data_IF_032090439487
#
_entry.id   IF_032090439487
#
_cell.length_a   1.000
_cell.length_b   1.000
_cell.length_c   1.000
_cell.angle_alpha   90.00
_cell.angle_beta   90.00
_cell.angle_gamma   90.00
#
_symmetry.space_group_name_H-M   'P 1'
#
loop_
_entity.id
_entity.type
_entity.pdbx_description
1 polymer ?
#
# COMPACT_ATOMS: atom_id res chain seq x y z
N UNK A 1 17.54 9.72 -18.11
CA UNK A 1 17.04 9.16 -16.64
C UNK A 1 15.94 10.35 -16.48
N UNK A 2 14.38 10.40 -16.61
CA UNK A 2 13.69 11.71 -16.23
C UNK A 2 13.50 11.43 -14.88
N UNK A 3 14.87 12.51 -14.22
CA UNK A 3 14.11 12.71 -12.44
C UNK A 3 12.77 13.34 -12.20
N UNK A 4 12.06 12.45 -11.75
CA UNK A 4 10.86 12.84 -11.30
C UNK A 4 10.81 13.90 -10.25
N UNK A 5 9.83 15.11 -10.76
CA UNK A 5 10.30 16.30 -9.68
C UNK A 5 9.58 15.74 -8.74
N UNK A 6 9.79 15.13 -7.31
CA UNK A 6 9.04 14.99 -6.11
C UNK A 6 8.96 16.19 -5.21
N UNK A 7 9.24 17.18 -5.85
CA UNK A 7 9.25 18.51 -4.76
C UNK A 7 7.81 18.17 -4.24
N UNK A 8 6.76 18.48 -4.99
CA UNK A 8 5.38 18.43 -4.98
C UNK A 8 5.04 17.70 -4.09
N UNK A 9 5.60 15.96 -3.56
CA UNK A 9 5.01 15.22 -2.68
C UNK A 9 5.71 15.52 -1.73
N UNK A 10 6.78 15.97 -1.34
CA UNK A 10 7.50 16.17 -0.33
C UNK A 10 6.82 17.47 0.64
N UNK A 11 6.34 18.38 -0.05
CA UNK A 11 5.31 18.90 0.57
C UNK A 11 4.58 19.39 1.10
N UNK A 12 3.77 18.05 0.43
CA UNK A 12 2.44 17.48 0.99
C UNK A 12 2.85 16.83 2.28
N UNK A 13 3.74 15.70 2.12
CA UNK A 13 3.85 14.84 2.88
C UNK A 13 4.45 15.85 4.42
N UNK A 14 4.92 16.63 3.81
CA UNK A 14 5.57 17.65 5.16
C UNK A 14 4.43 18.55 6.01
N UNK A 15 3.58 18.31 4.64
CA UNK A 15 2.34 19.55 5.53
C UNK A 15 1.35 18.02 6.50
N UNK A 16 1.52 17.12 6.28
CA UNK A 16 0.38 16.18 6.72
C UNK A 16 1.33 15.50 8.02
N UNK A 17 2.78 15.60 8.02
CA UNK A 17 3.29 15.25 9.48
C UNK A 17 3.42 16.81 10.59
N UNK A 18 2.86 17.40 9.73
CA UNK A 18 2.97 18.49 10.40
C UNK A 18 1.59 19.16 11.21
N UNK A 19 1.07 18.69 10.54
CA UNK A 19 -0.45 18.96 11.01
C UNK A 19 -0.47 17.43 12.35
N UNK A 20 -0.39 15.87 11.82
CA UNK A 20 -0.33 15.38 12.93
C UNK A 20 0.36 15.91 14.11
N UNK A 21 1.58 16.15 13.92
CA UNK A 21 2.20 16.88 15.28
C UNK A 21 1.95 17.80 16.15
N UNK A 22 1.15 18.98 15.18
CA UNK A 22 0.28 19.90 15.66
C UNK A 22 -1.39 19.40 16.27
N UNK A 23 -1.57 17.95 16.76
CA UNK A 23 -2.41 17.63 16.88
C UNK A 23 -4.14 17.70 15.96
N UNK A 24 -3.73 18.11 14.70
CA UNK A 24 -5.16 18.51 14.18
C UNK A 24 -6.25 17.51 14.16
N UNK A 25 -7.43 17.84 14.15
CA UNK A 25 -8.53 17.16 13.82
C UNK A 25 -8.14 16.44 12.93
N UNK A 26 -8.71 14.77 12.96
CA UNK A 26 -8.99 13.22 12.33
C UNK A 26 -9.35 13.82 10.91
N UNK A 27 -10.41 14.91 10.43
CA UNK A 27 -11.37 14.77 9.61
C UNK A 27 -9.93 16.21 8.59
N UNK A 28 -9.02 16.65 9.53
CA UNK A 28 -8.33 17.40 8.56
C UNK A 28 -7.13 16.94 8.43
N UNK A 29 -6.96 15.66 9.20
CA UNK A 29 -5.48 14.72 8.54
C UNK A 29 -6.07 14.06 7.40
N UNK A 30 -7.07 13.80 7.42
CA UNK A 30 -7.54 13.01 5.91
C UNK A 30 -7.97 13.67 5.16
N UNK A 31 -7.96 14.78 5.42
CA UNK A 31 -7.97 15.75 4.13
C UNK A 31 -6.53 15.84 3.58
N UNK A 32 -5.88 16.12 4.49
CA UNK A 32 -4.16 15.98 4.00
C UNK A 32 -3.63 14.83 3.39
N UNK A 33 -3.85 14.06 3.92
CA UNK A 33 -3.55 12.51 3.43
C UNK A 33 -4.28 12.06 2.14
N UNK A 34 -5.53 12.46 1.65
CA UNK A 34 -6.33 12.93 0.78
C UNK A 34 -5.39 13.22 -0.84
N UNK A 35 -5.37 14.54 -0.17
CA UNK A 35 -4.66 15.54 -0.94
C UNK A 35 -2.80 14.98 -1.46
N UNK A 36 -2.29 14.65 -0.24
CA UNK A 36 -1.02 13.69 -0.68
C UNK A 36 -0.72 12.80 -1.17
N UNK A 37 -1.81 11.72 -1.39
CA UNK A 37 -1.85 10.36 -2.39
C UNK A 37 -2.26 11.08 -4.05
N UNK A 38 -3.35 11.65 -3.74
CA UNK A 38 -3.85 12.08 -5.18
C UNK A 38 -2.13 13.23 -5.73
N UNK A 39 -1.91 13.70 -4.90
CA UNK A 39 -0.38 14.17 -5.46
C UNK A 39 0.43 13.43 -5.64
N UNK A 40 0.90 12.46 -5.09
CA UNK A 40 2.28 10.94 -5.45
C UNK A 40 1.56 10.48 -6.57
N UNK A 41 0.40 9.83 -7.18
CA UNK A 41 -0.38 9.53 -7.77
C UNK A 41 -0.54 10.19 -9.33
N UNK A 42 0.09 12.02 -9.32
CA UNK A 42 0.05 12.52 -9.96
C UNK A 42 -1.46 12.51 -10.80
N UNK A 43 -2.70 12.76 -10.06
CA UNK A 43 -3.69 13.50 -9.90
C UNK A 43 -4.31 12.08 -11.07
N UNK A 44 -4.36 10.88 -11.19
CA UNK A 44 -4.63 10.23 -12.04
C UNK A 44 -5.28 8.87 -11.18
N UNK A 45 -6.33 8.07 -12.27
CA UNK A 45 -6.45 7.04 -11.16
C UNK A 45 -5.34 5.81 -11.72
N UNK A 46 -4.81 4.89 -10.61
CA UNK A 46 -3.66 4.09 -10.79
C UNK A 46 -4.03 2.92 -11.42
N UNK A 47 -5.16 2.67 -11.92
CA UNK A 47 -5.59 1.29 -12.30
C UNK A 47 -6.50 1.75 -13.73
N UNK A 48 -6.37 2.97 -14.30
CA UNK A 48 -6.53 2.61 -15.67
C UNK A 48 -6.26 4.70 -16.22
N UNK A 49 -5.50 4.85 -15.48
CA UNK A 49 -4.91 6.40 -16.03
C UNK A 49 -5.85 7.35 -16.10
N UNK A 50 -7.16 7.51 -15.73
CA UNK A 50 -8.25 8.16 -15.72
C UNK A 50 -7.67 9.66 -15.03
N UNK A 51 -8.02 10.83 -15.42
CA UNK A 51 -7.91 12.12 -14.34
C UNK A 51 -9.20 12.33 -13.92
N UNK A 52 -10.32 11.94 -14.54
CA UNK A 52 -11.41 11.91 -14.14
C UNK A 52 -12.16 11.91 -12.95
N UNK A 53 -12.82 12.28 -11.95
CA UNK A 53 -13.78 11.19 -10.45
C UNK A 53 -12.59 11.40 -9.63
N UNK A 54 -10.96 11.83 -10.06
CA UNK A 54 -10.15 10.57 -8.86
C UNK A 54 -10.29 11.57 -7.59
N UNK A 55 -10.26 10.10 -6.58
CA UNK A 55 -10.34 9.97 -5.30
C UNK A 55 -9.42 9.19 -4.42
N UNK A 56 -8.82 9.63 -3.27
CA UNK A 56 -8.02 8.55 -2.54
C UNK A 56 -8.88 7.67 -2.38
N UNK A 57 -8.30 6.27 -2.06
CA UNK A 57 -8.79 4.68 -1.35
C UNK A 57 -8.25 4.41 -0.60
N UNK A 58 -8.51 3.78 0.44
CA UNK A 58 -7.78 3.20 1.48
C UNK A 58 -7.00 1.68 0.87
N UNK A 59 -6.67 1.14 0.49
CA UNK A 59 -6.25 -0.34 0.57
C UNK A 59 -6.68 -1.23 1.62
N UNK A 60 -5.96 -1.25 2.68
CA UNK A 60 -6.84 -1.52 3.67
C UNK A 60 -7.80 -0.99 4.32
N UNK A 61 -9.23 -1.27 4.87
CA UNK A 61 -10.07 -0.29 4.88
C UNK A 61 -9.80 0.33 7.22
N UNK A 62 -10.07 1.25 6.99
CA UNK A 62 -10.19 2.11 7.87
C UNK A 62 -11.23 1.36 9.28
N UNK A 63 -12.21 0.67 8.97
CA UNK A 63 -13.00 -0.48 9.45
C UNK A 63 -12.69 -1.43 10.07
N UNK A 64 -11.52 -2.25 9.32
CA UNK A 64 -10.94 -2.98 10.05
C UNK A 64 -9.36 -2.79 10.96
N UNK A 65 -8.53 -2.12 10.04
CA UNK A 65 -7.46 -1.28 10.98
C UNK A 65 -7.41 0.53 11.06
N UNK A 66 -8.04 0.90 11.94
CA UNK A 66 -7.73 2.39 11.90
C UNK A 66 -6.52 3.03 11.85
N UNK A 67 -5.36 2.73 12.46
CA UNK A 67 -4.38 2.82 12.62
C UNK A 67 -3.56 3.47 12.16
N UNK A 68 -3.99 2.49 10.64
CA UNK A 68 -3.39 2.49 9.13
C UNK A 68 -3.60 3.43 8.08
N UNK A 69 -5.04 4.84 8.56
CA UNK A 69 -5.92 5.35 8.07
C UNK A 69 -5.16 6.70 7.63
N UNK A 70 -3.73 7.18 7.96
CA UNK A 70 -2.76 7.86 7.44
C UNK A 70 -1.86 7.55 6.74
N UNK A 71 -1.23 6.13 7.00
CA UNK A 71 -0.14 5.30 6.16
C UNK A 71 -0.09 5.61 4.83
N UNK A 72 1.23 6.62 4.11
CA UNK A 72 1.44 6.56 2.59
C UNK A 72 1.33 5.79 2.14
N UNK A 73 1.47 4.50 2.58
CA UNK A 73 1.39 3.13 1.40
C UNK A 73 0.38 2.42 1.41
N UNK A 74 -0.80 2.76 2.74
CA UNK A 74 -1.98 2.39 2.83
C UNK A 74 -3.07 3.56 1.91
N UNK A 75 -2.98 4.02 0.74
CA UNK A 75 -3.13 5.16 -0.46
C UNK A 75 -3.22 4.35 -1.41
N UNK A 76 -4.62 4.70 -2.15
CA UNK A 76 -4.21 4.60 -3.32
C UNK A 76 -4.94 5.25 -4.46
N UNK A 77 -4.66 6.18 -5.26
CA UNK A 77 -6.21 7.40 -6.10
C UNK A 77 -6.44 6.38 -7.30
N UNK A 78 -8.11 6.43 -7.05
CA UNK A 78 -8.44 5.79 -8.13
C UNK A 78 -9.55 6.65 -8.42
N UNK A 79 -10.32 6.67 -10.42
CA UNK A 79 -11.32 6.86 -10.41
C UNK A 79 -12.55 6.75 -9.64
N UNK A 80 -13.62 7.43 -9.87
CA UNK A 80 -14.67 6.89 -9.26
C UNK A 80 -15.25 5.81 -9.99
N UNK A 81 -15.19 5.36 -11.20
CA UNK A 81 -15.81 4.21 -11.49
C UNK A 81 -14.78 2.96 -11.00
N UNK A 82 -13.41 2.93 -11.07
CA UNK A 82 -12.70 1.82 -10.78
C UNK A 82 -12.63 1.54 -9.07
N UNK A 83 -12.75 3.24 -8.09
CA UNK A 83 -12.89 2.65 -6.72
C UNK A 83 -14.29 2.37 -6.65
N UNK A 84 -15.75 2.14 -7.19
CA UNK A 84 -17.12 1.64 -7.09
C UNK A 84 -16.78 0.32 -7.36
N UNK A 85 -16.02 -0.08 -8.23
CA UNK A 85 -15.53 -1.84 -8.60
C UNK A 85 -15.03 -2.62 -7.19
N UNK A 86 -14.00 -2.04 -7.36
CA UNK A 86 -12.98 -2.32 -5.21
C UNK A 86 -14.47 -2.47 -4.41
N UNK A 87 -15.29 -1.33 -4.39
CA UNK A 87 -16.64 -2.04 -3.32
C UNK A 87 -17.59 -2.21 -3.89
N UNK A 88 -17.84 -3.53 -5.18
CA UNK A 88 -18.74 -3.79 -5.84
C UNK A 88 -19.14 -5.44 -5.07
N UNK A 89 -17.90 -5.87 -4.96
CA UNK A 89 -17.98 -6.90 -3.99
C UNK A 89 -18.70 -6.75 -2.51
N UNK A 90 -18.69 -5.73 -1.84
CA UNK A 90 -18.80 -5.15 -0.18
C UNK A 90 -19.17 -3.93 0.05
N UNK A 91 -19.77 -3.40 0.59
CA UNK A 91 -20.09 -1.79 0.91
C UNK A 91 -20.08 -1.88 2.12
N UNK A 92 -20.71 -3.73 3.38
CA UNK A 92 -21.08 -3.29 4.42
C UNK A 92 -19.61 -2.64 5.66
N UNK A 93 -19.87 -2.91 7.17
CA UNK A 93 -19.02 -3.15 7.81
C UNK A 93 -18.60 -4.55 7.51
N UNK A 94 -17.49 -4.78 7.80
CA UNK A 94 -16.94 -6.53 7.74
C UNK A 94 -17.13 -7.01 9.23
N UNK A 95 -18.00 -7.98 9.45
CA UNK A 95 -18.07 -8.72 10.77
C UNK A 95 -16.50 -9.69 11.19
N UNK A 96 -15.89 -8.91 12.18
CA UNK A 96 -14.74 -9.17 12.39
C UNK A 96 -14.72 -10.48 13.43
N UNK A 97 -15.48 -11.14 14.17
CA UNK A 97 -15.71 -12.91 13.91
C UNK A 97 -15.15 -13.39 12.98
N UNK A 98 -15.61 -13.08 11.75
CA UNK A 98 -15.37 -14.47 10.62
C UNK A 98 -13.41 -13.97 10.52
N UNK A 99 -13.10 -14.93 9.38
CA UNK A 99 -11.73 -15.16 8.60
C UNK A 99 -12.34 -14.23 8.11
N UNK A 100 -10.53 -13.47 8.25
CA UNK A 100 -10.28 -12.67 6.66
C UNK A 100 -10.77 -13.26 5.17
N UNK A 101 -11.49 -12.84 4.41
CA UNK A 101 -11.76 -13.34 2.98
C UNK A 101 -13.55 -14.52 3.34
N UNK A 102 -14.05 -14.73 4.63
CA UNK A 102 -14.84 -15.59 4.54
C UNK A 102 -16.25 -14.40 4.30
N UNK A 103 -16.95 -14.81 3.55
CA UNK A 103 -18.42 -13.69 2.76
C UNK A 103 -18.57 -12.67 3.94
N UNK A 104 -18.38 -11.72 3.18
CA UNK A 104 -18.54 -10.24 3.61
C UNK A 104 -16.97 -9.42 4.54
N UNK A 105 -16.09 -9.90 4.18
CA UNK A 105 -15.14 -8.96 4.45
C UNK A 105 -13.97 -8.63 3.09
N UNK A 106 -12.91 -7.80 3.56
CA UNK A 106 -11.86 -7.60 2.34
C UNK A 106 -11.44 -8.63 1.82
N UNK A 107 -11.22 -7.88 0.56
CA UNK A 107 -10.63 -9.24 -0.43
C UNK A 107 -9.34 -9.42 -0.52
N UNK A 108 -8.62 -10.51 0.08
CA UNK A 108 -7.13 -9.97 -0.31
C UNK A 108 -6.42 -10.22 -1.96
N UNK A 109 -6.98 -10.64 -2.58
CA UNK A 109 -6.27 -10.42 -4.03
C UNK A 109 -6.58 -9.10 -4.43
N UNK A 110 -7.78 -7.71 -3.55
CA UNK A 110 -7.44 -6.49 -3.97
C UNK A 110 -6.69 -6.08 -3.41
N UNK A 111 -6.35 -6.19 -2.29
CA UNK A 111 -5.07 -5.52 -1.46
C UNK A 111 -4.22 -5.83 -1.93
N UNK A 112 -3.66 -7.18 -2.65
CA UNK A 112 -2.12 -7.91 -3.34
C UNK A 112 -2.91 -7.15 -4.41
N UNK A 113 -3.85 -6.64 -5.47
CA UNK A 113 -3.77 -6.07 -6.63
C UNK A 113 -3.95 -4.49 -6.43
N UNK A 114 -4.19 -3.60 -5.38
CA UNK A 114 -4.03 -2.72 -5.57
C UNK A 114 -2.67 -1.95 -5.22
N UNK A 115 -1.87 -2.74 -4.10
CA UNK A 115 -0.36 -2.42 -3.87
C UNK A 115 0.44 -2.72 -5.00
N UNK A 116 0.11 -4.03 -5.99
CA UNK A 116 1.44 -3.78 -7.25
C UNK A 116 0.82 -2.76 -8.02
N UNK A 117 -0.47 -2.52 -8.27
CA UNK A 117 -0.50 -0.87 -8.95
C UNK A 117 0.47 0.39 -8.08
N UNK A 118 0.58 0.62 -7.15
CA UNK A 118 1.55 0.92 -6.44
C UNK A 118 2.68 1.47 -6.58
N UNK A 119 3.29 -0.33 -6.87
CA UNK A 119 4.68 -0.82 -6.60
C UNK A 119 5.35 -0.39 -7.83
N UNK A 120 4.36 -0.88 -8.71
CA UNK A 120 4.60 -0.75 -10.68
C UNK A 120 5.03 1.01 -11.09
N UNK A 121 3.17 1.37 -10.38
CA UNK A 121 3.66 3.04 -10.73
C UNK A 121 5.03 3.73 -9.71
N UNK A 122 5.54 3.17 -8.77
CA UNK A 122 6.64 3.83 -7.81
C UNK A 122 7.54 3.48 -9.00
N UNK A 123 7.61 2.46 -9.33
CA UNK A 123 9.26 1.72 -10.35
C UNK A 123 9.13 2.80 -11.52
N UNK A 124 8.19 2.69 -12.41
CA UNK A 124 8.03 3.05 -13.26
C UNK A 124 8.67 4.79 -13.25
N UNK A 125 8.20 5.44 -12.12
CA UNK A 125 7.86 6.75 -12.23
C UNK A 125 9.59 7.25 -11.18
N UNK A 126 10.57 6.01 -10.69
CA UNK A 126 11.01 6.18 -9.73
C UNK A 126 10.91 7.00 -8.69
N UNK A 127 10.26 6.96 -7.58
CA UNK A 127 9.79 7.23 -6.74
C UNK A 127 10.08 6.55 -5.77
N UNK A 128 11.14 6.99 -4.50
CA UNK A 128 11.29 6.02 -4.04
C UNK A 128 10.23 5.75 -3.02
N UNK A 129 9.85 4.69 -2.46
CA UNK A 129 8.66 3.90 -2.08
C UNK A 129 9.00 3.89 -0.72
N UNK A 130 10.12 3.88 0.46
CA UNK A 130 10.20 3.83 1.81
C UNK A 130 10.02 5.51 2.16
N UNK A 131 9.82 6.56 1.35
CA UNK A 131 9.74 8.15 1.57
C UNK A 131 8.51 8.27 1.49
N UNK A 132 7.58 7.65 0.48
CA UNK A 132 6.49 8.43 -0.01
C UNK A 132 5.46 7.24 0.27
N UNK A 133 6.03 6.02 -0.03
CA UNK A 133 4.81 4.62 0.53
C UNK A 133 5.03 3.76 1.87
N UNK A 134 5.19 4.89 2.56
CA UNK A 134 5.81 4.29 4.50
C UNK A 134 4.32 3.39 4.96
N UNK A 135 4.54 2.01 4.89
CA UNK A 135 3.82 1.07 5.85
C UNK A 135 4.55 1.25 7.48
N UNK A 136 4.18 1.44 8.58
CA UNK A 136 5.07 1.18 9.82
C UNK A 136 4.68 -0.70 9.98
N UNK A 137 5.58 -0.83 11.31
CA UNK A 137 5.94 -2.11 11.12
C UNK A 137 4.85 -2.81 11.92
N UNK A 138 3.99 -2.16 12.61
CA UNK A 138 2.69 -2.53 13.24
C UNK A 138 1.60 -2.47 12.10
N UNK A 139 1.73 -1.96 10.85
CA UNK A 139 1.29 -2.92 9.75
C UNK A 139 1.67 -4.25 8.67
N UNK A 140 2.71 -4.13 8.86
CA UNK A 140 3.97 -5.42 8.34
C UNK A 140 3.22 -6.62 9.70
N UNK A 141 3.66 -6.36 10.79
CA UNK A 141 3.48 -7.12 11.56
C UNK A 141 1.66 -7.95 11.97
N UNK A 142 0.63 -6.97 11.38
CA UNK A 142 -0.54 -7.02 11.29
C UNK A 142 -0.63 -8.02 9.82
N UNK A 143 0.23 -7.91 9.21
CA UNK A 143 -0.03 -8.80 7.77
C UNK A 143 0.07 -10.12 7.99
N UNK A 144 1.39 -10.08 8.55
CA UNK A 144 2.02 -11.24 9.07
C UNK A 144 1.43 -12.16 10.29
N UNK A 145 0.82 -11.53 10.96
CA UNK A 145 -0.17 -12.21 11.98
C UNK A 145 -1.21 -12.65 11.53
N UNK A 146 -1.91 -12.37 10.23
CA UNK A 146 -2.98 -13.48 8.99
C UNK A 146 -1.97 -14.24 8.45
N UNK A 147 -1.19 -13.91 7.93
CA UNK A 147 -0.42 -14.84 6.82
C UNK A 147 0.40 -15.95 7.30
N UNK A 148 1.31 -15.29 7.92
CA UNK A 148 2.34 -16.00 8.78
C UNK A 148 3.48 -16.24 8.39
N UNK A 149 3.93 -15.44 6.85
CA UNK A 149 5.34 -15.43 6.46
C UNK A 149 5.96 -14.56 6.97
N UNK A 150 6.58 -14.83 8.13
CA UNK A 150 7.80 -14.31 8.67
C UNK A 150 8.98 -13.49 7.91
N UNK A 151 9.16 -14.78 6.95
CA UNK A 151 11.02 -13.97 6.18
C UNK A 151 10.62 -13.68 5.20
N UNK A 152 9.11 -12.74 4.88
CA UNK A 152 8.61 -11.42 4.16
C UNK A 152 9.17 -9.75 4.52
N UNK A 153 8.81 -10.31 6.22
CA UNK A 153 9.00 -9.41 7.16
C UNK A 153 10.59 -9.34 7.17
N UNK A 154 11.43 -9.86 7.76
CA UNK A 154 13.13 -10.14 7.75
C UNK A 154 13.45 -9.72 6.28
N UNK A 155 13.60 -10.09 5.01
CA UNK A 155 13.88 -9.26 3.63
C UNK A 155 13.47 -7.83 3.83
N UNK A 156 12.54 -7.33 4.49
CA UNK A 156 12.14 -6.00 4.08
C UNK A 156 13.32 -5.16 5.58
N UNK A 157 13.24 -5.92 6.53
CA UNK A 157 14.22 -5.46 7.92
C UNK A 157 15.45 -5.11 6.96
N UNK A 158 15.96 -6.29 6.56
CA UNK A 158 17.20 -6.31 5.47
C UNK A 158 17.74 -5.36 4.40
N UNK A 159 16.28 -4.24 4.39
CA UNK A 159 16.06 -3.22 2.88
C UNK A 159 15.95 -4.38 1.58
N UNK A 160 16.05 -5.60 1.66
CA UNK A 160 16.37 -6.25 0.33
C UNK A 160 14.60 -5.66 -0.36
N UNK A 161 13.65 -5.32 0.16
CA UNK A 161 12.38 -5.44 -0.36
C UNK A 161 11.03 -3.81 0.39
N UNK A 162 10.96 -3.43 -0.93
CA UNK A 162 10.32 -2.32 0.18
C UNK A 162 8.72 -3.08 0.83
N UNK A 163 8.24 -1.62 1.86
CA UNK A 163 7.48 -1.75 2.63
C UNK A 163 5.79 -2.44 1.71
N UNK A 164 5.61 -2.10 0.50
CA UNK A 164 4.69 -2.38 -0.92
C UNK A 164 4.97 -3.44 -1.15
N UNK A 165 5.96 -3.61 -1.74
CA UNK A 165 6.01 -4.89 -2.52
C UNK A 165 6.05 -5.92 -1.38
N UNK A 166 6.26 -6.06 0.47
CA UNK A 166 5.88 -7.26 1.10
C UNK A 166 5.06 -7.15 0.70
N UNK A 167 3.41 -5.79 1.33
CA UNK A 167 2.26 -5.93 1.20
C UNK A 167 1.74 -6.07 -0.13
N UNK A 168 1.86 -5.99 -1.16
CA UNK A 168 1.76 -6.55 -2.57
C UNK A 168 2.25 -8.17 -2.32
N UNK A 169 3.44 -9.09 -1.84
CA UNK A 169 3.45 -10.62 -1.83
C UNK A 169 2.41 -11.22 -1.09
N UNK A 170 2.79 -10.37 0.39
CA UNK A 170 2.19 -10.90 1.36
C UNK A 170 0.76 -11.36 1.42
N UNK A 171 0.18 -10.67 0.45
CA UNK A 171 -1.61 -10.67 0.47
C UNK A 171 -1.88 -11.73 -0.75
N UNK A 172 -1.06 -11.90 -1.47
CA UNK A 172 -1.48 -12.92 -3.15
C UNK A 172 -2.15 -14.00 -1.92
N UNK A 173 -3.34 -14.34 -3.17
CA UNK A 173 -4.07 -15.73 -2.70
C UNK A 173 -2.99 -16.86 -3.59
N UNK A 174 -2.03 -17.57 -2.73
CA UNK A 174 -1.21 -18.58 -3.68
C UNK A 174 -0.57 -19.64 -2.79
N UNK A 175 -0.90 -20.57 -3.16
CA UNK A 175 -0.29 -21.84 -2.86
C UNK A 175 0.81 -22.05 -1.62
N UNK A 176 0.64 -22.46 -0.45
CA UNK A 176 2.56 -22.14 0.72
C UNK A 176 3.50 -22.44 -0.48
N UNK A 177 4.01 -23.33 -1.14
CA UNK A 177 4.74 -23.85 -2.25
C UNK A 177 5.35 -22.91 -3.16
N UNK A 178 3.91 -22.20 -3.39
CA UNK A 178 4.74 -21.02 -4.31
C UNK A 178 5.49 -19.99 -3.31
N UNK A 179 4.97 -19.63 -2.16
CA UNK A 179 6.27 -18.74 -1.41
C UNK A 179 7.34 -18.92 -1.04
N UNK A 180 7.66 -20.35 -0.50
CA UNK A 180 9.11 -20.95 -0.26
C UNK A 180 9.62 -21.06 -1.98
N UNK A 181 9.05 -21.55 -3.02
CA UNK A 181 10.12 -21.38 -4.18
C UNK A 181 10.36 -19.62 -4.60
N UNK A 182 9.11 -18.63 -4.06
CA UNK A 182 9.93 -17.04 -4.57
C UNK A 182 10.73 -16.50 -3.73
N UNK A 183 10.69 -16.66 -2.36
CA UNK A 183 11.13 -16.45 -1.35
C UNK A 183 12.59 -16.70 -1.77
N UNK A 184 13.15 -17.93 -1.83
CA UNK A 184 13.96 -18.42 -2.40
C UNK A 184 14.94 -17.92 -3.56
N UNK A 185 13.81 -17.52 -4.26
CA UNK A 185 14.23 -16.51 -5.71
C UNK A 185 14.57 -15.40 -5.50
N UNK A 186 13.90 -14.70 -4.38
CA UNK A 186 14.05 -13.36 -4.01
C UNK A 186 15.59 -13.31 -3.28
N UNK A 187 15.55 -14.02 -2.79
CA UNK A 187 16.71 -14.28 -1.62
C UNK A 187 18.06 -14.49 -2.36
N UNK A 188 18.05 -15.12 -3.99
CA UNK A 188 18.82 -15.35 -5.09
C UNK A 188 19.27 -14.38 -5.35
N UNK A 189 18.38 -13.69 -6.15
CA UNK A 189 18.39 -12.43 -6.78
C UNK A 189 18.63 -11.45 -6.18
N UNK A 190 19.22 -11.37 -4.77
CA UNK A 190 19.37 -10.15 -3.78
C UNK A 190 20.49 -10.67 -3.23
N UNK A 191 21.27 -11.37 -3.43
CA UNK A 191 22.36 -12.35 -3.13
C UNK A 191 23.68 -12.31 -4.48
N UNK A 192 23.30 -12.08 -5.47
CA UNK A 192 23.61 -11.80 -6.73
C UNK A 192 24.44 -10.75 -7.31
N UNK A 193 24.18 -9.58 -6.42
CA UNK A 193 24.65 -7.83 -6.44
C UNK A 193 25.65 -8.27 -6.49
N UNK A 194 26.54 -8.36 -5.01
CA UNK A 194 28.23 -8.95 -4.98
C UNK A 194 29.06 -10.08 -5.56
N UNK A 195 29.32 -9.78 -6.81
CA UNK A 195 30.43 -10.81 -7.02
C UNK A 195 31.98 -10.30 -6.47
N UNK A 196 31.93 -11.19 -5.97
CA UNK A 196 33.59 -11.21 -4.81
C UNK A 196 34.21 -10.17 -5.97
#
# INVERSE_FOLDING_TARGET
MIVFDVGGIKERKQALERAILRRRSRKWLLQLWSRFIKTRDAFRCLSCDSPDGIQAHHIIRKTLYPQAALELGNGITLCSECHNRVHEKFNGRPDLSLPLGAEQGDDQDEWSYLFGLLLDDAKKRGIPEDDFYHLSDEVLGFSVSFQGYHELFDLVNEGKISRIQFAHEIWRSMPETFYEYFISELVRLNFDEFPE
#
